data_IF_882197278301
#
_entry.id   IF_882197278301
#
_cell.length_a   1.000
_cell.length_b   1.000
_cell.length_c   1.000
_cell.angle_alpha   90.00
_cell.angle_beta   90.00
_cell.angle_gamma   90.00
#
_symmetry.space_group_name_H-M   'P 1'
#
loop_
_entity.id
_entity.type
_entity.pdbx_description
1 polymer ?
#
# COMPACT_ATOMS: atom_id res chain seq x y z
N UNK A 1 19.06 33.13 -9.35
CA UNK A 1 19.41 32.02 -8.16
C UNK A 1 18.16 31.16 -8.28
N UNK A 2 18.62 30.01 -8.29
CA UNK A 2 18.26 28.52 -8.33
C UNK A 2 17.67 28.25 -7.19
N UNK A 3 16.25 28.21 -6.74
CA UNK A 3 15.75 27.96 -5.51
C UNK A 3 15.97 26.44 -5.37
N UNK A 4 16.49 25.91 -4.68
CA UNK A 4 16.68 24.48 -4.20
C UNK A 4 15.13 23.88 -3.46
N UNK A 5 14.01 23.59 -4.28
CA UNK A 5 12.58 23.60 -4.14
C UNK A 5 13.13 22.20 -3.73
N UNK A 6 13.52 21.73 -2.74
CA UNK A 6 13.82 20.29 -1.82
C UNK A 6 13.76 20.88 -0.50
N UNK A 7 12.48 21.18 -0.14
CA UNK A 7 12.16 21.22 1.19
C UNK A 7 12.46 19.53 1.84
N UNK A 8 12.96 19.92 3.49
CA UNK A 8 13.27 18.52 3.99
C UNK A 8 11.72 17.58 4.54
N UNK A 9 11.24 18.38 4.80
CA UNK A 9 9.58 17.99 4.61
C UNK A 9 8.78 16.91 3.66
N UNK A 10 8.88 17.07 2.40
CA UNK A 10 8.49 16.66 1.10
C UNK A 10 9.22 15.80 0.25
N UNK A 11 10.43 14.47 1.32
CA UNK A 11 11.25 13.77 0.55
C UNK A 11 10.65 12.30 -0.37
N UNK A 12 9.29 12.53 0.23
CA UNK A 12 8.34 11.61 -0.68
C UNK A 12 8.26 11.96 -1.36
N UNK A 13 8.08 13.28 -2.24
CA UNK A 13 7.56 13.71 -3.79
C UNK A 13 8.79 14.08 -4.76
N UNK A 14 9.29 14.22 -5.89
CA UNK A 14 9.93 14.93 -6.90
C UNK A 14 9.12 15.35 -7.43
N UNK A 15 9.47 16.79 -7.67
CA UNK A 15 8.46 17.62 -8.55
C UNK A 15 9.36 18.18 -10.03
N UNK A 16 8.62 17.95 -10.95
CA UNK A 16 9.59 18.58 -12.24
C UNK A 16 9.46 19.98 -12.42
N UNK A 17 10.08 20.30 -13.57
CA UNK A 17 10.38 21.93 -13.75
C UNK A 17 8.94 22.42 -14.32
N UNK A 18 8.15 21.37 -14.62
CA UNK A 18 6.48 21.93 -14.77
C UNK A 18 5.64 21.96 -13.64
N UNK A 19 6.29 21.37 -12.32
CA UNK A 19 4.93 21.87 -11.38
C UNK A 19 4.37 20.35 -11.09
N UNK A 20 4.32 19.36 -11.34
CA UNK A 20 3.93 17.67 -11.69
C UNK A 20 4.89 17.33 -10.12
N UNK A 21 4.14 16.50 -9.15
CA UNK A 21 4.79 15.97 -8.06
C UNK A 21 4.63 14.66 -8.16
N UNK A 22 6.04 14.00 -8.58
CA UNK A 22 5.62 12.33 -8.70
C UNK A 22 6.14 11.75 -7.68
N UNK A 23 5.91 10.59 -7.07
CA UNK A 23 6.34 10.00 -5.85
C UNK A 23 8.13 9.39 -6.34
N UNK A 24 8.86 9.09 -5.08
CA UNK A 24 10.29 8.89 -5.07
C UNK A 24 10.31 7.40 -5.27
N UNK A 25 10.56 7.01 -6.74
CA UNK A 25 10.52 6.08 -7.54
C UNK A 25 11.32 5.11 -6.40
N UNK A 26 12.70 5.69 -5.57
CA UNK A 26 13.82 5.19 -4.71
C UNK A 26 13.14 4.77 -3.56
N UNK A 27 11.87 5.03 -3.06
CA UNK A 27 11.17 4.45 -2.03
C UNK A 27 9.65 3.74 -2.70
N UNK A 28 9.26 3.90 -3.41
CA UNK A 28 7.73 3.56 -3.74
C UNK A 28 8.17 2.73 -5.38
N UNK A 29 7.18 1.49 -5.02
CA UNK A 29 7.33 1.18 -6.75
C UNK A 29 5.55 0.83 -6.92
N UNK A 30 5.33 1.04 -8.26
CA UNK A 30 4.25 1.36 -8.66
C UNK A 30 3.94 -0.67 -9.22
N UNK A 31 2.98 -0.87 -9.16
CA UNK A 31 2.56 -2.03 -9.97
C UNK A 31 1.54 -2.08 -10.86
N UNK A 32 1.70 -3.01 -11.58
CA UNK A 32 0.34 -3.24 -12.68
C UNK A 32 -0.64 -3.86 -11.90
N UNK A 33 -2.03 -3.42 -12.85
CA UNK A 33 -2.89 -3.90 -12.33
C UNK A 33 -3.22 -5.46 -13.22
N UNK A 34 -3.68 -6.26 -12.38
CA UNK A 34 -3.33 -7.48 -12.50
C UNK A 34 -5.25 -8.28 -12.73
N UNK A 35 -5.55 -9.29 -13.96
CA UNK A 35 -7.00 -9.57 -13.67
C UNK A 35 -7.00 -10.00 -12.28
N UNK A 36 -8.07 -10.14 -11.76
CA UNK A 36 -8.63 -10.32 -10.25
C UNK A 36 -8.44 -9.27 -9.42
N UNK A 37 -7.91 -8.42 -9.65
CA UNK A 37 -7.81 -7.13 -8.71
C UNK A 37 -8.74 -6.70 -8.24
N UNK A 38 -10.21 -6.91 -8.48
CA UNK A 38 -11.80 -6.52 -8.26
C UNK A 38 -12.54 -7.49 -7.00
N UNK A 39 -11.61 -8.90 -7.59
CA UNK A 39 -11.69 -9.94 -6.35
C UNK A 39 -11.29 -9.91 -5.18
N UNK A 40 -9.80 -9.51 -5.88
CA UNK A 40 -8.98 -9.65 -4.20
C UNK A 40 -9.25 -8.26 -3.17
N UNK A 41 -9.84 -7.13 -4.03
CA UNK A 41 -10.60 -6.21 -3.21
C UNK A 41 -11.62 -6.75 -2.34
N UNK A 42 -12.87 -6.94 -3.21
CA UNK A 42 -14.05 -7.30 -2.36
C UNK A 42 -13.62 -8.62 -1.42
N UNK A 43 -12.70 -9.77 -1.54
CA UNK A 43 -12.17 -9.99 -0.50
C UNK A 43 -11.76 -9.69 0.56
N UNK A 44 -10.80 -8.48 0.31
CA UNK A 44 -10.59 -8.17 1.74
C UNK A 44 -11.43 -6.69 2.64
N UNK A 45 -12.87 -6.32 1.76
CA UNK A 45 -13.66 -5.93 2.48
C UNK A 45 -14.90 -6.69 2.77
N UNK A 46 -14.82 -8.00 2.47
CA UNK A 46 -15.31 -9.03 3.39
C UNK A 46 -14.68 -9.10 4.64
N UNK A 47 -13.64 -9.78 5.01
CA UNK A 47 -13.03 -9.84 5.58
C UNK A 47 -12.93 -8.61 7.03
N UNK A 48 -12.65 -7.40 6.07
CA UNK A 48 -12.57 -6.70 6.92
C UNK A 48 -14.40 -6.15 7.74
N UNK A 49 -15.18 -6.25 7.28
CA UNK A 49 -16.83 -6.61 8.02
C UNK A 49 -16.77 -7.52 8.59
N UNK A 50 -16.33 -8.93 8.08
CA UNK A 50 -16.36 -10.02 9.10
C UNK A 50 -15.86 -9.78 10.09
N UNK A 51 -14.78 -9.36 10.56
CA UNK A 51 -13.72 -9.37 11.74
C UNK A 51 -13.92 -8.04 12.29
N UNK A 52 -14.63 -7.07 11.99
CA UNK A 52 -15.44 -5.98 12.66
C UNK A 52 -17.01 -6.08 13.04
N UNK A 53 -17.74 -7.19 12.87
CA UNK A 53 -18.62 -7.68 13.14
C UNK A 53 -18.41 -8.29 14.44
N UNK A 54 -17.39 -9.15 14.37
CA UNK A 54 -16.95 -10.41 15.14
C UNK A 54 -16.02 -9.59 16.29
N UNK A 55 -15.41 -8.51 16.12
CA UNK A 55 -14.31 -7.85 17.00
C UNK A 55 -14.69 -8.19 18.61
N UNK A 56 -15.96 -7.68 19.03
CA UNK A 56 -16.61 -8.02 20.41
C UNK A 56 -16.16 -9.07 20.73
N UNK A 57 -16.90 -10.52 20.08
CA UNK A 57 -16.68 -11.70 20.34
C UNK A 57 -15.25 -12.15 20.40
N UNK A 58 -14.54 -11.63 19.54
CA UNK A 58 -13.20 -12.04 20.09
C UNK A 58 -12.44 -11.65 21.35
N UNK A 59 -12.60 -10.17 21.33
CA UNK A 59 -12.48 -9.98 22.78
C UNK A 59 -13.24 -10.40 24.12
N UNK A 60 -14.02 -10.87 23.45
CA UNK A 60 -14.98 -11.74 24.85
C UNK A 60 -14.45 -13.49 25.29
N UNK A 61 -13.71 -13.44 24.01
CA UNK A 61 -12.51 -14.82 24.24
C UNK A 61 -11.65 -14.91 24.81
N UNK A 62 -10.78 -13.74 24.56
CA UNK A 62 -9.50 -13.56 25.02
C UNK A 62 -9.03 -12.61 24.53
N UNK A 63 -7.83 -11.50 25.57
CA UNK A 63 -7.27 -10.45 24.81
C UNK A 63 -6.61 -10.64 23.77
N UNK A 64 -5.93 -11.91 23.80
CA UNK A 64 -5.19 -12.45 22.78
C UNK A 64 -5.77 -12.41 21.40
N UNK A 65 -6.86 -12.79 21.27
CA UNK A 65 -7.79 -13.07 20.37
C UNK A 65 -8.46 -11.71 19.93
N UNK A 66 -8.68 -10.87 20.46
CA UNK A 66 -8.77 -9.44 20.25
C UNK A 66 -7.64 -8.45 19.73
N UNK A 67 -6.88 -8.48 20.01
CA UNK A 67 -5.57 -8.39 19.75
C UNK A 67 -4.96 -8.79 17.98
N UNK A 68 -5.57 -10.51 18.05
CA UNK A 68 -5.34 -10.61 16.57
C UNK A 68 -6.34 -10.43 15.58
N UNK A 69 -7.49 -9.96 15.85
CA UNK A 69 -8.84 -9.62 15.37
C UNK A 69 -7.90 -8.06 14.81
N UNK A 70 -7.91 -6.96 15.67
CA UNK A 70 -7.68 -6.12 15.24
C UNK A 70 -5.88 -5.93 14.29
N UNK A 71 -4.87 -7.06 14.71
CA UNK A 71 -4.46 -7.36 13.79
C UNK A 71 -4.45 -7.72 12.06
N UNK A 72 -5.51 -8.38 12.42
CA UNK A 72 -5.89 -9.01 11.14
C UNK A 72 -6.56 -7.65 10.38
N UNK A 73 -7.70 -7.19 10.96
CA UNK A 73 -8.80 -5.79 10.64
C UNK A 73 -7.11 -4.77 10.14
N UNK A 74 -5.63 -4.48 11.06
CA UNK A 74 -5.12 -3.57 10.31
C UNK A 74 -4.31 -4.21 8.92
N UNK A 75 -3.89 -5.90 8.21
CA UNK A 75 -3.30 -6.21 7.16
C UNK A 75 -4.63 -5.93 6.07
N UNK A 76 -5.58 -6.32 6.44
CA UNK A 76 -6.96 -6.05 5.37
C UNK A 76 -6.50 -4.86 4.63
N UNK A 77 -6.74 -3.78 5.86
CA UNK A 77 -7.38 -2.45 5.69
C UNK A 77 -5.83 -2.14 5.08
N UNK A 78 -4.66 -2.05 4.98
CA UNK A 78 -3.41 -2.05 4.09
C UNK A 78 -3.42 -2.68 3.00
N UNK A 79 -3.47 -3.64 3.10
CA UNK A 79 -4.09 -4.88 1.91
C UNK A 79 -4.52 -4.02 0.75
N UNK A 80 -6.23 -3.37 1.26
CA UNK A 80 -7.36 -2.64 0.18
C UNK A 80 -6.23 -1.21 -0.07
N UNK A 81 -5.90 -0.37 0.87
CA UNK A 81 -5.30 0.53 0.65
C UNK A 81 -3.60 0.41 -0.64
N UNK A 82 -3.29 -0.59 -0.55
CA UNK A 82 -2.43 -1.00 -1.28
C UNK A 82 -2.68 -1.24 -2.83
N UNK A 83 -4.01 -2.18 -2.85
CA UNK A 83 -4.56 -2.28 -3.72
C UNK A 83 -5.48 -0.88 -4.75
N UNK A 84 -6.02 -0.13 -4.23
CA UNK A 84 -6.27 1.45 -4.18
C UNK A 84 -5.73 1.81 -5.00
N UNK A 85 -4.04 2.26 -4.42
CA UNK A 85 -3.54 3.70 -4.49
C UNK A 85 -2.52 3.33 -5.62
N UNK A 86 -2.22 1.40 -5.98
CA UNK A 86 -1.29 0.62 -6.72
C UNK A 86 0.06 1.17 -6.84
N UNK A 87 0.25 1.86 -5.21
CA UNK A 87 1.45 2.26 -4.86
C UNK A 87 2.35 1.36 -3.86
N UNK A 88 3.01 0.41 -3.68
CA UNK A 88 3.63 0.17 -2.40
C UNK A 88 5.40 0.89 -1.74
N UNK A 89 5.72 0.23 -1.12
CA UNK A 89 6.92 0.58 -0.38
C UNK A 89 8.00 -0.30 -0.68
N UNK A 90 9.38 -0.16 -1.10
CA UNK A 90 10.04 -0.77 -1.11
C UNK A 90 10.71 -1.79 0.53
N UNK A 91 10.71 -0.56 1.36
CA UNK A 91 11.24 -1.50 2.54
C UNK A 91 9.71 -1.68 3.48
N UNK A 92 8.59 -1.74 3.33
CA UNK A 92 7.54 -2.40 3.69
C UNK A 92 6.80 -1.63 4.40
N UNK A 93 5.85 -1.91 5.06
CA UNK A 93 5.10 -0.88 6.46
C UNK A 93 5.11 -2.23 7.43
N UNK A 94 5.21 -1.18 8.88
CA UNK A 94 4.98 -1.78 10.42
C UNK A 94 4.37 -2.82 10.15
N UNK A 95 4.60 -4.15 10.75
CA UNK A 95 4.02 -5.38 11.12
C UNK A 95 3.63 -6.06 9.85
N UNK A 96 3.79 -5.08 8.61
CA UNK A 96 3.18 -6.52 7.53
C UNK A 96 3.85 -7.18 6.76
N UNK A 97 2.87 -8.39 6.40
CA UNK A 97 4.11 -9.37 5.91
C UNK A 97 4.92 -9.57 4.93
N UNK A 98 6.27 -9.94 4.97
CA UNK A 98 6.93 -9.68 3.84
C UNK A 98 6.88 -10.28 2.32
N UNK A 99 6.05 -11.22 2.53
CA UNK A 99 5.83 -12.37 1.69
C UNK A 99 4.62 -11.93 0.47
N UNK A 100 3.58 -10.80 0.84
CA UNK A 100 2.80 -10.00 0.67
C UNK A 100 3.44 -8.76 -0.52
N UNK A 101 4.38 -7.94 0.48
CA UNK A 101 5.77 -7.41 -0.54
C UNK A 101 5.82 -8.02 -1.26
N UNK A 102 6.49 -9.33 -1.54
CA UNK A 102 7.07 -10.17 -2.97
C UNK A 102 6.00 -10.32 -3.56
N UNK A 103 4.86 -10.65 -3.53
CA UNK A 103 3.71 -10.58 -4.56
C UNK A 103 3.47 -9.32 -5.39
N UNK A 104 3.69 -8.53 -4.87
CA UNK A 104 3.20 -7.31 -5.16
C UNK A 104 4.76 -6.15 -6.07
N UNK A 105 5.80 -6.99 -5.42
CA UNK A 105 7.41 -6.48 -6.13
C UNK A 105 7.43 -7.29 -7.39
N UNK A 106 6.72 -8.81 -7.59
CA UNK A 106 6.37 -9.80 -8.53
C UNK A 106 5.79 -9.16 -9.80
N UNK A 107 5.08 -8.07 -9.53
CA UNK A 107 4.12 -7.40 -10.78
C UNK A 107 4.49 -6.01 -10.80
N UNK A 108 5.68 -5.45 -10.47
CA UNK A 108 6.36 -3.85 -10.54
C UNK A 108 6.31 -3.87 -12.01
N UNK A 109 5.17 -2.30 -12.27
CA UNK A 109 5.73 -2.19 -13.76
C UNK A 109 7.24 -1.77 -13.95
N UNK A 110 7.79 -1.87 -14.55
CA UNK A 110 9.59 -0.96 -14.96
C UNK A 110 9.37 0.11 -15.38
N UNK A 111 10.02 1.15 -14.94
CA UNK A 111 10.35 2.04 -15.26
C UNK A 111 10.53 2.64 -16.40
N UNK A 112 11.03 2.07 -17.62
CA UNK A 112 11.34 1.90 -18.56
C UNK A 112 9.66 2.33 -19.42
N UNK A 113 8.48 2.10 -19.03
CA UNK A 113 7.48 2.43 -19.92
C UNK A 113 7.04 4.13 -19.43
N UNK A 114 7.24 4.22 -18.66
CA UNK A 114 6.87 5.60 -18.44
C UNK A 114 7.92 6.76 -18.88
N UNK A 115 8.85 6.65 -19.35
CA UNK A 115 9.48 7.19 -20.16
C UNK A 115 8.95 7.94 -21.66
N UNK A 116 8.29 6.45 -22.18
CA UNK A 116 7.71 6.48 -23.55
C UNK A 116 6.19 7.33 -23.84
N UNK A 117 5.92 8.30 -23.41
CA UNK A 117 5.21 9.15 -23.81
C UNK A 117 5.57 10.86 -23.59
N UNK A 118 5.58 11.03 -24.48
CA UNK A 118 6.09 12.40 -24.56
C UNK A 118 7.03 13.49 -23.91
#
# INVERSE_FOLDING_TARGET
MKTKYRSERHKEYVGDKHGNLYYNQLKYFEFHAYPGKGLHQLWTIVIILLVLFRLDDLFALSFLSGMGGVYVLYLASVTLYLLTKRICRYNGYFLYPAFMIRYFKKRRMSAESSTQVA
#
